data_IF_029146769965
#
_entry.id   IF_029146769965
#
_cell.length_a   1.000
_cell.length_b   1.000
_cell.length_c   1.000
_cell.angle_alpha   90.00
_cell.angle_beta   90.00
_cell.angle_gamma   90.00
#
_symmetry.space_group_name_H-M   'P 1'
#
loop_
_entity.id
_entity.type
_entity.pdbx_description
1 polymer ?
#
# COMPACT_ATOMS: atom_id res chain seq x y z
N UNK A 1 23.24 16.40 -1.39
CA UNK A 1 22.47 15.75 -1.89
C UNK A 1 22.04 15.83 -3.43
N UNK A 2 22.33 17.21 -3.97
CA UNK A 2 22.32 17.02 -5.48
C UNK A 2 23.36 16.22 -5.83
N UNK A 3 24.79 16.75 -5.54
CA UNK A 3 26.04 16.61 -5.47
C UNK A 3 25.36 14.65 -6.01
N UNK A 4 25.27 14.05 -4.98
CA UNK A 4 25.10 12.69 -5.11
C UNK A 4 24.22 12.31 -6.11
N UNK A 5 22.91 12.75 -6.05
CA UNK A 5 22.31 12.53 -7.50
C UNK A 5 22.66 12.48 -8.52
N UNK A 6 23.24 13.51 -8.72
CA UNK A 6 23.93 13.89 -10.11
C UNK A 6 24.99 13.29 -10.50
N UNK A 7 25.80 12.52 -9.84
CA UNK A 7 26.57 11.24 -9.56
C UNK A 7 26.07 10.07 -10.06
N UNK A 8 24.73 9.77 -9.35
CA UNK A 8 23.99 8.76 -9.47
C UNK A 8 23.41 8.68 -10.65
N UNK A 9 23.01 10.05 -11.67
CA UNK A 9 22.36 9.72 -12.73
C UNK A 9 23.39 9.56 -14.11
N UNK A 10 24.99 10.00 -13.46
CA UNK A 10 26.06 9.68 -14.55
C UNK A 10 26.12 7.94 -14.68
N UNK A 11 26.31 7.53 -13.33
CA UNK A 11 25.60 6.05 -13.89
C UNK A 11 24.86 5.38 -14.30
N UNK A 12 23.80 6.27 -14.73
CA UNK A 12 22.43 5.69 -15.84
C UNK A 12 21.41 5.33 -14.77
N UNK A 13 21.64 5.77 -12.93
CA UNK A 13 20.65 5.32 -12.72
C UNK A 13 19.11 6.14 -12.42
N UNK A 14 17.82 5.75 -12.67
CA UNK A 14 17.05 6.86 -12.13
C UNK A 14 16.70 7.27 -10.82
N UNK A 15 16.47 8.37 -10.44
CA UNK A 15 16.40 9.11 -8.92
C UNK A 15 14.91 8.02 -8.44
N UNK A 16 14.51 7.21 -7.19
CA UNK A 16 13.45 7.57 -7.19
C UNK A 16 13.15 7.82 -5.69
N UNK A 17 12.24 8.44 -5.53
CA UNK A 17 12.09 9.37 -3.75
C UNK A 17 10.46 8.59 -3.42
N UNK A 18 10.49 7.64 -1.78
CA UNK A 18 10.04 7.16 -1.10
C UNK A 18 9.29 8.06 -0.02
N UNK A 19 8.27 8.23 -0.30
CA UNK A 19 7.89 9.20 0.63
C UNK A 19 7.16 8.48 1.65
N UNK A 20 8.05 8.62 2.92
CA UNK A 20 6.92 7.57 3.95
C UNK A 20 8.00 6.41 4.35
N UNK A 21 8.93 6.81 5.14
CA UNK A 21 9.43 4.95 5.49
C UNK A 21 9.02 4.49 6.77
N UNK A 22 7.86 4.12 6.82
CA UNK A 22 7.20 3.49 7.41
C UNK A 22 7.27 2.09 7.21
N UNK A 23 6.51 1.21 7.73
CA UNK A 23 6.47 -0.41 8.15
C UNK A 23 6.76 -0.81 6.27
N UNK A 24 5.93 -0.81 5.56
CA UNK A 24 5.54 -0.63 4.01
C UNK A 24 7.01 0.15 3.25
N UNK A 25 6.87 1.83 3.59
CA UNK A 25 7.72 2.30 2.20
C UNK A 25 9.65 1.81 2.56
N UNK A 26 9.95 1.77 3.99
CA UNK A 26 11.53 1.13 4.43
C UNK A 26 11.83 0.08 3.43
N UNK A 27 10.60 -1.14 3.04
CA UNK A 27 11.19 -2.23 2.34
C UNK A 27 10.91 -2.19 1.21
N UNK A 28 9.94 -1.55 0.73
CA UNK A 28 10.12 -1.01 -0.76
C UNK A 28 10.91 -0.45 -0.76
N UNK A 29 11.46 0.74 -0.34
CA UNK A 29 12.68 1.88 -1.12
C UNK A 29 13.71 0.59 -1.02
N UNK A 30 14.16 -0.60 0.14
CA UNK A 30 15.12 -1.31 -0.17
C UNK A 30 15.24 -2.52 -1.15
N UNK A 31 13.57 -2.65 -2.18
CA UNK A 31 13.28 -3.30 -2.89
C UNK A 31 14.06 -3.19 -3.96
N UNK A 32 13.41 -1.97 -4.46
CA UNK A 32 13.93 -0.95 -5.38
C UNK A 32 15.00 -0.74 -5.41
N UNK A 33 15.77 -0.42 -4.25
CA UNK A 33 17.21 -0.23 -3.96
C UNK A 33 18.03 -0.95 -4.39
N UNK A 34 17.93 -2.28 -4.46
CA UNK A 34 18.03 -3.74 -4.35
C UNK A 34 18.34 -4.34 -5.65
N UNK A 35 17.32 -3.55 -6.66
CA UNK A 35 17.11 -4.04 -8.18
C UNK A 35 17.87 -3.71 -9.13
N UNK A 36 18.15 -4.79 -9.99
CA UNK A 36 19.31 -4.27 -10.63
C UNK A 36 18.58 -4.57 -12.06
N UNK A 37 19.41 -3.68 -13.58
CA UNK A 37 18.91 -4.19 -14.94
C UNK A 37 19.08 -5.64 -15.50
N UNK A 38 18.15 -5.89 -15.88
CA UNK A 38 17.77 -7.95 -16.27
C UNK A 38 18.81 -8.33 -17.22
N UNK A 39 19.81 -7.23 -17.99
CA UNK A 39 20.36 -7.31 -19.18
C UNK A 39 21.78 -7.16 -18.61
N UNK A 40 22.06 -6.19 -17.80
CA UNK A 40 23.85 -5.53 -17.43
C UNK A 40 23.35 -6.29 -16.28
N UNK A 41 22.61 -6.51 -15.12
CA UNK A 41 22.90 -6.78 -13.84
C UNK A 41 23.31 -5.96 -12.73
N UNK A 42 23.75 -4.58 -13.27
CA UNK A 42 24.07 -3.58 -12.91
C UNK A 42 22.83 -2.72 -11.88
N UNK A 43 22.31 -1.94 -10.78
CA UNK A 43 22.12 -0.95 -9.95
C UNK A 43 21.64 -0.56 -11.10
N UNK A 44 20.02 -0.25 -11.64
CA UNK A 44 19.14 0.70 -12.35
C UNK A 44 18.59 1.65 -11.33
N UNK A 45 18.53 1.98 -10.11
CA UNK A 45 17.51 2.67 -9.09
C UNK A 45 18.64 3.24 -8.23
N UNK A 46 18.68 4.92 -8.24
CA UNK A 46 18.94 4.99 -6.34
C UNK A 46 17.42 5.62 -6.21
N UNK A 47 17.86 5.45 -4.52
CA UNK A 47 16.46 5.63 -4.18
C UNK A 47 16.69 6.33 -2.85
N UNK A 48 15.83 7.47 -2.64
CA UNK A 48 16.00 8.39 -1.44
C UNK A 48 14.46 8.44 -0.80
N UNK A 49 14.69 7.49 0.83
CA UNK A 49 13.70 7.34 1.36
C UNK A 49 13.45 8.78 2.22
N UNK A 50 12.23 9.25 1.85
CA UNK A 50 11.82 10.27 2.36
C UNK A 50 10.90 10.48 3.74
N UNK A 51 11.63 10.96 5.30
CA UNK A 51 9.89 10.97 5.93
C UNK A 51 9.97 12.31 6.73
N UNK A 52 8.71 13.16 6.74
CA UNK A 52 8.34 14.28 7.62
C UNK A 52 8.74 14.37 8.79
N UNK A 53 9.57 15.24 9.49
CA UNK A 53 10.45 15.20 10.40
C UNK A 53 8.93 15.07 11.51
N UNK A 54 9.07 14.42 12.52
CA UNK A 54 8.35 14.18 13.91
C UNK A 54 8.89 13.71 15.23
N UNK A 55 8.58 14.16 15.87
CA UNK A 55 9.28 13.33 17.52
C UNK A 55 9.28 11.94 16.80
N UNK A 56 8.36 11.24 16.62
CA UNK A 56 7.85 9.76 16.86
C UNK A 56 8.68 9.53 15.37
N UNK A 57 8.92 9.91 14.29
CA UNK A 57 10.01 9.00 13.06
C UNK A 57 11.82 10.26 12.92
N UNK A 58 12.23 10.62 13.57
CA UNK A 58 13.73 11.37 13.62
C UNK A 58 14.32 10.46 13.91
N UNK A 59 14.09 9.46 14.35
CA UNK A 59 14.79 8.45 14.51
C UNK A 59 15.62 7.13 13.31
N UNK A 60 14.03 7.34 12.39
CA UNK A 60 14.57 6.61 11.48
C UNK A 60 15.50 7.06 10.05
N UNK A 61 15.62 7.79 9.54
CA UNK A 61 16.73 8.58 9.07
C UNK A 61 17.91 8.26 9.23
N UNK A 62 18.42 8.53 10.35
CA UNK A 62 20.10 8.04 10.99
C UNK A 62 19.66 6.47 11.22
N UNK A 63 19.29 5.94 11.31
CA UNK A 63 19.22 4.38 11.27
C UNK A 63 19.34 3.86 9.91
N UNK A 64 18.27 4.33 8.76
CA UNK A 64 18.61 3.71 7.27
C UNK A 64 19.58 4.01 7.01
N UNK A 65 20.42 5.41 7.00
CA UNK A 65 21.30 5.92 6.43
C UNK A 65 23.00 4.92 7.24
N UNK A 66 22.72 4.59 8.08
CA UNK A 66 23.87 3.37 8.50
C UNK A 66 23.49 1.60 8.21
N UNK A 67 22.54 1.60 7.61
CA UNK A 67 22.25 0.22 6.95
C UNK A 67 21.17 -0.33 8.15
N UNK A 68 21.35 0.34 8.84
CA UNK A 68 20.11 -0.41 10.26
C UNK A 68 18.44 -0.46 10.01
N UNK A 69 17.68 -1.55 9.79
CA UNK A 69 16.56 -1.58 9.55
C UNK A 69 15.46 -0.76 10.50
N UNK A 70 14.70 0.45 10.23
CA UNK A 70 13.71 1.25 11.05
C UNK A 70 12.95 -0.12 11.34
N UNK A 71 12.60 -0.99 10.98
CA UNK A 71 11.15 -1.46 11.24
C UNK A 71 11.54 -3.18 11.46
N UNK A 72 10.69 -3.69 12.57
CA UNK A 72 11.11 -5.03 12.93
C UNK A 72 10.23 -6.00 12.14
N UNK A 73 11.20 -6.81 12.02
CA UNK A 73 10.57 -7.76 10.83
C UNK A 73 10.70 -9.35 11.37
N UNK A 74 9.79 -10.08 11.15
CA UNK A 74 10.36 -11.61 11.72
C UNK A 74 11.18 -11.81 9.29
N UNK A 75 11.01 -11.66 8.76
CA UNK A 75 11.59 -11.90 7.52
C UNK A 75 13.41 -11.90 7.54
N UNK A 76 14.29 -12.77 7.63
CA UNK A 76 15.42 -12.97 7.62
C UNK A 76 16.35 -11.80 6.54
N UNK A 77 15.45 -11.68 5.43
CA UNK A 77 15.78 -11.00 4.76
C UNK A 77 15.96 -9.54 4.38
N UNK A 78 15.02 -8.95 5.41
CA UNK A 78 14.56 -7.24 5.58
C UNK A 78 16.29 -6.08 6.08
N UNK A 79 16.43 -7.06 7.15
CA UNK A 79 17.85 -6.03 7.43
C UNK A 79 18.95 -5.99 6.46
N UNK A 80 19.06 -7.45 6.41
CA UNK A 80 20.27 -7.41 5.23
C UNK A 80 20.30 -7.30 4.17
N UNK A 81 18.92 -6.87 3.14
CA UNK A 81 19.25 -6.09 2.10
C UNK A 81 19.30 -4.87 2.50
N UNK A 82 18.68 -3.47 3.43
CA UNK A 82 18.97 -2.85 3.42
C UNK A 82 20.12 -2.06 3.65
N UNK A 83 21.14 -3.53 4.91
CA UNK A 83 22.04 -3.00 4.96
C UNK A 83 23.26 -3.22 3.45
N UNK A 84 23.05 -3.78 3.17
CA UNK A 84 23.82 -4.35 1.14
C UNK A 84 23.33 -2.58 0.57
N UNK A 85 22.23 -2.58 0.47
CA UNK A 85 21.80 -1.11 -0.52
C UNK A 85 22.36 -0.01 0.34
N UNK A 86 22.40 0.28 1.81
CA UNK A 86 23.13 1.46 2.12
C UNK A 86 24.34 1.17 1.70
N UNK A 87 25.08 0.54 2.33
CA UNK A 87 26.63 0.04 2.59
C UNK A 87 27.71 -0.65 1.43
N UNK A 88 26.57 -1.09 0.97
CA UNK A 88 27.74 -2.17 0.10
C UNK A 88 27.44 -1.36 -1.82
N UNK A 89 26.01 -1.49 -2.32
CA UNK A 89 25.71 -1.12 -3.23
C UNK A 89 25.64 0.48 -3.61
N UNK A 90 25.29 1.06 -2.37
CA UNK A 90 25.37 3.02 -2.61
C UNK A 90 24.38 2.82 -3.23
N UNK A 91 23.02 2.51 -2.58
CA UNK A 91 21.80 2.92 -3.71
C UNK A 91 20.83 3.63 -2.86
N UNK A 92 20.72 3.43 -1.97
CA UNK A 92 19.63 3.89 -0.48
C UNK A 92 20.22 4.83 0.14
N UNK A 93 19.81 6.19 0.10
CA UNK A 93 20.06 6.64 1.42
C UNK A 93 18.75 7.63 1.57
N UNK A 94 18.86 8.37 3.59
CA UNK A 94 17.47 8.94 3.17
C UNK A 94 17.42 9.95 3.96
N UNK A 95 16.34 10.76 3.52
CA UNK A 95 16.53 12.13 4.22
C UNK A 95 15.20 12.74 5.08
N UNK A 96 15.04 13.93 5.46
CA UNK A 96 14.22 14.82 5.85
C UNK A 96 13.36 15.72 4.95
N UNK A 97 14.06 16.16 4.20
CA UNK A 97 13.84 17.24 3.38
C UNK A 97 12.98 16.80 1.99
N UNK A 98 12.00 17.85 2.10
CA UNK A 98 11.06 17.93 0.57
C UNK A 98 11.79 18.30 -0.60
N UNK A 99 13.28 18.97 -0.77
CA UNK A 99 13.93 19.16 -1.68
C UNK A 99 14.26 18.41 -2.15
N UNK A 100 14.17 17.05 -2.42
CA UNK A 100 14.71 15.50 -2.92
C UNK A 100 13.49 14.98 -4.06
N UNK A 101 12.60 16.17 -4.02
CA UNK A 101 11.22 15.81 -5.09
C UNK A 101 11.55 16.45 -5.89
N UNK A 102 12.33 17.43 -6.37
CA UNK A 102 12.66 18.23 -7.14
C UNK A 102 13.71 17.17 -8.11
N UNK A 103 14.23 16.56 -7.45
CA UNK A 103 15.56 15.50 -8.21
C UNK A 103 14.85 13.76 -8.36
N UNK A 104 13.36 13.91 -8.85
CA UNK A 104 13.15 12.64 -8.68
C UNK A 104 12.46 12.26 -10.43
N UNK A 105 12.75 11.16 -10.39
CA UNK A 105 12.09 10.78 -12.09
C UNK A 105 11.18 9.86 -11.29
N UNK A 106 10.72 9.28 -10.21
CA UNK A 106 9.54 8.38 -9.96
C UNK A 106 9.62 8.77 -8.25
N UNK A 107 8.68 9.32 -7.68
CA UNK A 107 7.47 9.27 -6.44
C UNK A 107 6.75 8.23 -6.07
N UNK A 108 7.05 7.50 -5.24
CA UNK A 108 6.21 6.78 -4.41
C UNK A 108 5.67 7.08 -3.20
N UNK A 109 4.56 6.75 -3.40
CA UNK A 109 3.46 7.79 -1.77
C UNK A 109 2.98 6.76 -0.87
N UNK A 110 3.71 6.07 0.25
CA UNK A 110 3.78 5.27 1.22
C UNK A 110 3.58 6.19 2.34
N UNK A 111 2.50 6.76 2.34
CA UNK A 111 1.77 7.66 3.30
C UNK A 111 0.75 6.83 4.06
N UNK A 112 0.49 6.97 5.25
CA UNK A 112 -0.69 6.09 6.18
C UNK A 112 -2.06 6.91 5.97
N UNK A 113 -2.61 6.17 5.62
CA UNK A 113 -4.39 6.11 5.02
C UNK A 113 -5.44 5.52 6.07
N UNK A 114 -5.87 5.98 7.02
CA UNK A 114 -6.65 5.72 8.02
C UNK A 114 -8.47 5.46 7.63
N UNK A 115 -8.88 5.05 8.63
CA UNK A 115 -10.22 4.58 8.58
C UNK A 115 -10.80 4.70 10.66
N UNK A 116 -11.36 6.31 10.34
CA UNK A 116 -11.77 6.39 12.23
C UNK A 116 -13.25 5.60 11.76
N UNK A 117 -13.71 5.02 13.08
CA UNK A 117 -15.28 4.42 13.15
C UNK A 117 -15.17 5.37 14.72
N UNK A 118 -16.46 5.88 14.44
CA UNK A 118 -16.84 6.68 15.78
C UNK A 118 -17.51 5.97 17.05
N UNK A 119 -17.98 4.68 16.65
CA UNK A 119 -18.37 3.73 17.18
C UNK A 119 -17.87 1.62 16.93
N UNK A 120 -17.36 1.16 17.79
CA UNK A 120 -16.69 -0.28 17.74
C UNK A 120 -18.48 -0.78 17.71
N UNK A 121 -18.19 -1.73 16.28
CA UNK A 121 -18.94 -2.44 15.65
C UNK A 121 -20.08 -2.31 15.05
N UNK A 122 -19.63 -0.75 14.18
CA UNK A 122 -20.07 0.39 13.16
C UNK A 122 -19.42 1.03 12.18
N UNK A 123 -19.14 0.33 11.54
CA UNK A 123 -18.21 0.72 10.32
C UNK A 123 -18.82 1.95 9.81
N UNK A 124 -20.33 2.03 9.07
CA UNK A 124 -20.74 2.79 8.16
C UNK A 124 -21.01 4.24 9.17
N UNK A 125 -20.99 4.19 10.44
CA UNK A 125 -20.11 5.45 11.47
C UNK A 125 -19.09 5.63 11.44
N UNK A 126 -18.19 6.33 10.79
CA UNK A 126 -17.15 6.74 10.12
C UNK A 126 -16.32 7.42 9.20
N UNK A 127 -15.11 7.89 8.49
CA UNK A 127 -14.46 8.52 7.85
C UNK A 127 -13.23 8.31 7.86
N UNK A 128 -12.84 8.28 6.27
CA UNK A 128 -11.69 8.05 5.99
C UNK A 128 -10.93 8.98 6.25
N UNK A 129 -9.25 8.98 6.88
CA UNK A 129 -8.23 10.46 7.38
C UNK A 129 -7.64 9.98 5.98
N UNK A 130 -7.53 10.62 4.87
CA UNK A 130 -6.84 11.06 4.05
C UNK A 130 -5.96 12.65 3.90
N UNK A 131 -5.53 13.07 5.52
CA UNK A 131 -5.53 14.38 5.10
C UNK A 131 -3.81 14.60 5.09
N UNK A 132 -3.33 13.36 5.37
CA UNK A 132 -1.68 13.41 5.74
C UNK A 132 -1.07 12.80 4.24
N UNK A 133 -2.00 12.60 3.19
CA UNK A 133 -2.01 11.80 1.60
C UNK A 133 -1.82 13.18 0.98
N UNK A 134 -3.02 13.97 1.12
CA UNK A 134 -3.22 15.68 0.57
C UNK A 134 -2.09 15.99 1.05
N UNK A 135 -1.74 16.34 2.16
CA UNK A 135 -0.67 17.27 2.53
C UNK A 135 0.60 16.48 1.39
N UNK A 136 0.78 15.80 1.85
CA UNK A 136 1.93 14.93 0.84
C UNK A 136 1.77 14.94 -0.78
N UNK A 137 0.36 15.04 -1.44
CA UNK A 137 0.70 15.65 -2.34
C UNK A 137 0.96 16.55 -2.99
N UNK A 138 0.60 18.04 -2.36
CA UNK A 138 0.59 19.31 -2.02
C UNK A 138 1.90 19.39 -2.22
N UNK A 139 2.92 18.97 -1.26
CA UNK A 139 4.71 19.55 -1.71
C UNK A 139 4.82 18.50 -3.02
N UNK A 140 4.68 17.23 -3.10
CA UNK A 140 5.14 16.77 -4.31
C UNK A 140 5.10 17.61 -5.67
N UNK A 141 3.61 18.00 -5.56
CA UNK A 141 3.05 19.06 -6.69
C UNK A 141 3.76 20.08 -7.11
N UNK A 142 4.22 20.99 -5.65
CA UNK A 142 4.86 22.15 -5.52
C UNK A 142 6.42 22.21 -5.99
N UNK A 143 7.12 20.55 -6.40
CA UNK A 143 8.00 20.23 -6.45
C UNK A 143 8.41 19.61 -7.48
N UNK A 144 7.65 18.81 -7.87
CA UNK A 144 8.44 17.85 -8.96
C UNK A 144 8.39 18.47 -10.30
N UNK A 145 8.84 18.02 -11.28
CA UNK A 145 9.29 18.30 -12.72
C UNK A 145 7.68 16.90 -13.46
N UNK A 146 7.42 17.99 -14.42
CA UNK A 146 6.02 17.28 -14.76
C UNK A 146 5.85 15.89 -15.06
N UNK A 147 7.09 15.45 -16.02
CA UNK A 147 7.42 14.00 -16.34
C UNK A 147 7.68 12.98 -15.29
N UNK A 148 7.61 13.45 -13.82
CA UNK A 148 8.02 12.75 -13.08
C UNK A 148 6.56 11.63 -13.03
N UNK A 149 6.74 10.41 -12.47
CA UNK A 149 5.90 9.76 -11.88
C UNK A 149 5.33 9.40 -10.69
N UNK A 150 4.14 9.87 -10.27
CA UNK A 150 3.85 9.67 -8.99
C UNK A 150 2.88 8.70 -8.67
N UNK A 151 3.62 7.73 -7.82
CA UNK A 151 2.83 6.32 -7.57
C UNK A 151 2.03 6.13 -6.58
N UNK A 152 0.95 6.23 -6.50
CA UNK A 152 0.67 5.94 -5.07
C UNK A 152 0.01 4.44 -4.68
N UNK A 153 0.83 4.01 -3.59
CA UNK A 153 1.38 2.83 -3.46
C UNK A 153 -0.19 2.13 -2.23
N UNK A 154 -0.01 3.24 -1.04
CA UNK A 154 -0.95 3.42 -0.07
C UNK A 154 -2.35 2.95 0.04
N UNK A 155 -2.89 2.27 0.45
CA UNK A 155 -4.42 1.54 0.03
C UNK A 155 -5.21 3.02 0.52
N UNK A 156 -5.98 3.23 -0.35
CA UNK A 156 -6.67 4.67 -0.28
C UNK A 156 -8.19 4.02 -1.00
N UNK A 157 -9.11 4.99 -0.46
CA UNK A 157 -10.27 4.96 -0.74
C UNK A 157 -11.04 4.66 -2.05
N UNK A 158 -11.63 4.46 -3.32
CA UNK A 158 -11.94 4.07 -4.66
C UNK A 158 -11.79 5.49 -5.17
N UNK A 159 -11.60 5.85 -6.18
CA UNK A 159 -11.30 7.44 -7.07
C UNK A 159 -10.36 8.21 -6.28
N UNK A 160 -9.70 7.91 -5.02
CA UNK A 160 -8.68 8.80 -4.24
C UNK A 160 -7.92 9.69 -5.73
N UNK A 161 -7.14 8.80 -6.21
CA UNK A 161 -6.17 9.19 -7.56
C UNK A 161 -6.86 10.30 -8.61
N UNK A 162 -8.01 9.60 -9.11
CA UNK A 162 -8.87 10.62 -9.76
C UNK A 162 -9.27 12.10 -9.33
N UNK A 163 -10.12 11.76 -8.02
CA UNK A 163 -10.85 12.97 -7.46
C UNK A 163 -10.02 13.72 -6.76
N UNK A 164 -9.26 12.82 -5.95
CA UNK A 164 -8.42 13.77 -5.10
C UNK A 164 -6.60 14.05 -5.23
N UNK A 165 -6.10 13.45 -5.49
CA UNK A 165 -4.59 13.92 -5.94
C UNK A 165 -4.45 14.28 -7.08
N UNK A 166 -5.38 13.83 -8.49
CA UNK A 166 -5.31 14.44 -9.88
C UNK A 166 -5.53 15.84 -9.58
N UNK A 167 -6.41 16.68 -8.95
CA UNK A 167 -6.98 17.79 -8.68
C UNK A 167 -5.73 18.64 -8.24
N UNK A 168 -5.42 17.99 -6.92
CA UNK A 168 -4.37 18.48 -6.27
C UNK A 168 -2.76 18.68 -7.22
N UNK A 169 -2.71 18.19 -7.85
CA UNK A 169 -1.43 17.81 -8.65
C UNK A 169 -1.59 18.94 -9.45
N UNK A 170 -2.57 18.51 -10.38
CA UNK A 170 -3.42 19.85 -11.52
C UNK A 170 -2.99 21.26 -11.13
N UNK A 171 -3.76 21.56 -10.05
CA UNK A 171 -3.74 23.18 -9.50
C UNK A 171 -1.98 23.09 -9.10
N UNK A 172 -1.48 22.32 -8.27
CA UNK A 172 0.06 23.15 -7.85
C UNK A 172 1.24 22.94 -9.15
N UNK A 173 0.79 22.08 -10.37
CA UNK A 173 1.70 23.35 -11.39
C UNK A 173 0.82 24.58 -11.87
N UNK A 174 -0.75 24.18 -12.32
CA UNK A 174 -0.53 25.96 -12.34
C UNK A 174 -0.35 26.56 -11.62
N UNK A 175 -0.28 26.59 -10.20
CA UNK A 175 0.35 27.69 -9.87
C UNK A 175 1.68 27.42 -9.88
N UNK A 176 2.57 26.54 -10.40
CA UNK A 176 4.14 27.05 -11.22
C UNK A 176 4.09 27.36 -12.51
N UNK A 177 2.75 27.98 -12.99
CA UNK A 177 2.83 28.06 -13.81
C UNK A 177 2.77 27.00 -15.23
N UNK A 178 3.34 26.19 -15.02
CA UNK A 178 2.29 24.99 -15.62
C UNK A 178 1.34 24.00 -16.10
N UNK A 179 0.56 25.07 -16.73
CA UNK A 179 -0.58 25.30 -17.09
C UNK A 179 -0.90 23.97 -18.22
N UNK A 180 -0.36 23.87 -19.14
CA UNK A 180 -0.20 22.45 -20.05
C UNK A 180 0.12 20.99 -19.87
N UNK A 181 0.86 20.88 -19.03
CA UNK A 181 1.71 19.91 -18.20
C UNK A 181 0.50 19.34 -17.12
N UNK A 182 0.22 18.04 -17.72
CA UNK A 182 -0.41 16.86 -16.77
C UNK A 182 0.10 15.75 -16.01
N UNK A 183 -0.02 16.00 -14.88
CA UNK A 183 0.10 15.19 -14.08
C UNK A 183 0.87 13.53 -14.52
N UNK A 184 1.59 12.52 -14.42
CA UNK A 184 1.71 11.10 -14.27
C UNK A 184 1.68 10.58 -13.29
N UNK A 185 0.02 9.95 -12.59
CA UNK A 185 -0.61 9.91 -11.40
C UNK A 185 -0.65 7.98 -12.07
N UNK A 186 -0.03 7.30 -11.18
CA UNK A 186 -0.57 5.85 -11.50
C UNK A 186 -0.47 5.62 -10.02
N UNK A 187 -1.67 4.67 -9.75
CA UNK A 187 -1.97 3.52 -8.55
C UNK A 187 -1.65 2.09 -8.71
N UNK A 188 -1.08 1.67 -7.73
CA UNK A 188 -0.63 -0.06 -7.81
C UNK A 188 -0.29 -0.12 -6.17
N UNK A 189 -1.21 -0.95 -5.42
CA UNK A 189 -1.01 -1.28 -3.97
C UNK A 189 -0.24 -2.70 -3.84
N UNK A 190 0.28 -2.42 -2.91
CA UNK A 190 1.09 -3.53 -2.38
C UNK A 190 0.26 -5.24 -1.87
N UNK A 191 0.76 -5.95 -1.86
CA UNK A 191 0.06 -7.01 -0.85
C UNK A 191 1.42 -8.07 -0.06
N UNK A 192 1.38 -6.94 0.96
CA UNK A 192 2.22 -7.28 1.72
C UNK A 192 1.81 -8.21 3.22
N UNK A 193 2.30 -9.33 3.36
CA UNK A 193 2.11 -10.42 4.68
C UNK A 193 3.18 -10.28 5.39
N UNK A 194 2.87 -9.41 6.03
CA UNK A 194 3.85 -9.08 7.99
C UNK A 194 4.12 -10.42 8.20
N UNK A 195 5.20 -10.75 7.82
CA UNK A 195 6.08 -11.87 8.50
C UNK A 195 7.37 -12.51 7.81
N UNK A 196 7.47 -13.77 7.62
CA UNK A 196 9.04 -14.71 7.46
C UNK A 196 9.13 -14.29 5.88
N UNK A 197 7.97 -13.91 5.18
CA UNK A 197 8.09 -13.74 3.66
C UNK A 197 7.84 -12.47 3.42
N UNK A 198 8.37 -11.35 4.14
CA UNK A 198 7.78 -10.01 3.92
C UNK A 198 8.17 -9.30 2.49
N UNK A 199 9.60 -9.52 2.14
CA UNK A 199 10.53 -8.96 0.51
C UNK A 199 9.73 -9.81 -0.72
N UNK A 200 9.83 -11.09 -0.14
CA UNK A 200 9.14 -12.18 -0.88
C UNK A 200 7.69 -11.49 -1.35
N UNK A 201 6.92 -11.18 -0.83
CA UNK A 201 5.51 -10.60 -0.57
C UNK A 201 5.32 -9.01 -1.45
N UNK A 202 6.21 -8.55 -1.41
CA UNK A 202 6.59 -7.32 -2.34
C UNK A 202 7.37 -7.54 -3.56
N UNK A 203 8.64 -8.22 -4.02
CA UNK A 203 9.23 -8.20 -5.35
C UNK A 203 8.48 -10.03 -5.84
N UNK A 204 8.11 -11.00 -5.25
CA UNK A 204 7.83 -12.15 -6.12
C UNK A 204 6.61 -12.64 -5.36
N UNK A 205 5.32 -11.39 -6.15
CA UNK A 205 3.80 -11.88 -5.81
C UNK A 205 3.14 -10.81 -7.21
N UNK A 206 2.26 -11.39 -7.61
CA UNK A 206 1.15 -10.58 -8.47
C UNK A 206 1.37 -9.60 -7.98
N UNK A 207 1.04 -8.71 -8.86
CA UNK A 207 1.07 -6.94 -8.60
C UNK A 207 -0.15 -6.49 -9.85
N UNK A 208 -1.12 -5.22 -8.98
CA UNK A 208 -1.94 -4.82 -9.90
C UNK A 208 -1.38 -3.38 -9.99
N UNK A 209 -1.44 -2.86 -10.84
CA UNK A 209 -1.19 -1.26 -11.70
C UNK A 209 -2.35 -0.44 -12.79
N UNK A 210 -2.14 0.61 -12.30
CA UNK A 210 -3.02 1.28 -13.19
C UNK A 210 -2.31 3.03 -13.39
N UNK A 211 -2.80 3.79 -14.74
CA UNK A 211 -2.15 4.66 -14.97
C UNK A 211 -3.48 5.93 -14.81
N UNK A 212 -3.84 7.36 -14.74
CA UNK A 212 -4.90 7.88 -14.81
C UNK A 212 -5.10 8.49 -16.44
N UNK A 213 -4.07 8.59 -17.45
CA UNK A 213 -3.91 8.27 -18.88
C UNK A 213 -3.05 7.23 -19.23
N UNK A 214 -2.76 7.28 -20.72
CA UNK A 214 -1.81 6.28 -21.35
C UNK A 214 -0.16 6.37 -20.90
N UNK A 215 -0.22 7.25 -20.92
CA UNK A 215 1.32 7.44 -20.14
C UNK A 215 1.94 7.28 -18.80
N UNK A 216 0.69 7.55 -17.88
CA UNK A 216 0.92 7.59 -16.59
C UNK A 216 1.23 5.60 -16.65
N UNK A 217 -0.27 4.41 -17.24
CA UNK A 217 0.23 3.40 -17.26
C UNK A 217 1.28 2.24 -18.09
N UNK A 218 1.59 3.19 -18.35
CA UNK A 218 3.07 3.07 -19.95
C UNK A 218 4.11 2.96 -18.66
N UNK A 219 3.96 3.95 -17.96
CA UNK A 219 5.07 4.52 -16.90
C UNK A 219 5.47 3.61 -15.80
N UNK A 220 4.02 3.23 -15.38
CA UNK A 220 4.28 2.41 -14.02
C UNK A 220 4.45 1.40 -14.35
N UNK A 221 4.13 1.00 -15.35
CA UNK A 221 3.88 -0.84 -15.86
C UNK A 221 5.72 -1.00 -15.87
N UNK A 222 6.04 0.10 -16.56
CA UNK A 222 7.83 -0.24 -17.21
C UNK A 222 8.40 -0.08 -15.83
N UNK A 223 8.15 0.68 -14.55
CA UNK A 223 8.70 1.20 -13.74
C UNK A 223 8.76 -0.75 -12.70
N UNK A 224 7.30 -0.87 -12.74
CA UNK A 224 6.77 -2.32 -11.91
C UNK A 224 7.91 -3.32 -12.52
N UNK A 225 7.66 -3.28 -13.73
CA UNK A 225 7.89 -4.55 -14.77
C UNK A 225 10.07 -4.35 -14.24
N UNK A 226 10.76 -2.86 -14.04
CA UNK A 226 11.92 -3.13 -13.62
C UNK A 226 12.39 -3.64 -12.73
N UNK A 227 11.48 -3.77 -11.24
CA UNK A 227 11.90 -3.79 -10.01
C UNK A 227 11.44 -5.31 -9.58
N UNK A 228 10.60 -5.77 -9.80
CA UNK A 228 9.94 -7.10 -9.61
C UNK A 228 9.81 -7.87 -10.32
N UNK A 229 9.81 -9.53 -9.95
CA UNK A 229 10.04 -10.82 -10.76
C UNK A 229 8.55 -11.02 -11.53
N UNK A 230 8.62 -9.98 -12.34
CA UNK A 230 7.07 -10.02 -13.57
C UNK A 230 7.26 -11.18 -14.54
N UNK A 231 8.63 -12.16 -14.70
CA UNK A 231 8.56 -13.15 -15.49
C UNK A 231 7.75 -14.17 -14.56
N UNK A 232 7.93 -14.58 -13.89
CA UNK A 232 6.98 -15.18 -12.85
C UNK A 232 5.77 -15.21 -12.10
N UNK A 233 5.62 -13.63 -11.97
CA UNK A 233 4.38 -13.03 -11.09
C UNK A 233 3.99 -11.42 -11.85
N UNK A 234 3.30 -12.02 -13.37
CA UNK A 234 3.12 -10.89 -14.19
C UNK A 234 2.33 -10.27 -13.92
N UNK A 235 2.17 -8.26 -14.24
CA UNK A 235 1.39 -7.50 -13.72
C UNK A 235 0.25 -7.57 -14.49
N UNK A 236 -1.47 -7.65 -13.17
CA UNK A 236 -2.27 -7.49 -13.78
C UNK A 236 -2.24 -5.77 -14.19
N UNK A 237 -2.45 -5.02 -15.42
CA UNK A 237 -2.80 -3.52 -15.57
C UNK A 237 -4.02 -3.22 -16.13
N UNK A 238 -4.65 -2.81 -15.35
CA UNK A 238 -6.02 -1.89 -15.33
C UNK A 238 -6.17 -0.57 -16.32
N UNK A 239 -7.26 -0.20 -16.37
CA UNK A 239 -7.02 0.99 -17.49
C UNK A 239 -7.39 1.81 -16.65
N UNK A 240 -7.80 2.07 -15.20
CA UNK A 240 -8.09 3.49 -14.53
C UNK A 240 -7.54 3.13 -13.06
N UNK A 241 -7.31 4.14 -12.43
CA UNK A 241 -7.12 3.77 -10.92
C UNK A 241 -7.86 3.32 -10.11
N UNK A 242 -9.17 3.60 -10.23
CA UNK A 242 -10.25 3.68 -9.54
C UNK A 242 -10.51 1.84 -9.49
N UNK A 243 -9.81 1.55 -10.74
CA UNK A 243 -10.47 -0.16 -10.72
C UNK A 243 -9.62 -0.80 -9.84
N UNK A 244 -8.00 -0.28 -9.50
CA UNK A 244 -6.79 -1.22 -8.93
C UNK A 244 -7.18 -0.41 -7.58
N UNK A 245 -7.33 0.63 -7.70
CA UNK A 245 -8.10 0.92 -5.56
C UNK A 245 -8.81 -0.19 -5.32
N UNK A 246 -10.09 -0.09 -5.92
CA UNK A 246 -11.62 -1.06 -5.64
C UNK A 246 -10.66 -2.37 -5.57
N UNK A 247 -9.37 -2.62 -6.43
CA UNK A 247 -9.13 -4.22 -6.32
C UNK A 247 -8.72 -4.62 -4.76
N UNK A 248 -7.79 -3.60 -4.42
CA UNK A 248 -7.11 -3.87 -3.11
C UNK A 248 -8.63 -3.84 -1.81
N UNK A 249 -9.58 -3.11 -1.73
CA UNK A 249 -10.81 -2.71 -0.96
C UNK A 249 -11.34 -3.92 -1.16
N UNK A 250 -11.84 -4.49 -2.02
CA UNK A 250 -12.58 -6.12 -2.57
C UNK A 250 -11.80 -7.22 -2.03
N UNK A 251 -10.59 -7.27 -2.16
CA UNK A 251 -9.68 -8.45 -1.66
C UNK A 251 -9.52 -8.59 -0.18
N UNK A 252 -9.70 -7.36 0.39
CA UNK A 252 -9.65 -7.21 2.50
C UNK A 252 -11.10 -7.74 2.82
N UNK A 253 -12.11 -7.02 1.93
CA UNK A 253 -13.58 -6.94 2.42
C UNK A 253 -13.96 -8.65 2.04
N UNK A 254 -13.61 -9.19 0.93
CA UNK A 254 -14.15 -10.49 0.80
C UNK A 254 -13.11 -11.48 2.20
N UNK A 255 -12.40 -11.41 2.12
CA UNK A 255 -11.49 -11.89 3.50
C UNK A 255 -12.17 -11.56 4.61
N UNK A 256 -12.37 -10.49 5.22
CA UNK A 256 -13.30 -10.33 6.64
C UNK A 256 -14.81 -10.86 6.14
N UNK A 257 -15.50 -11.00 4.87
CA UNK A 257 -16.96 -11.12 4.72
C UNK A 257 -17.07 -12.94 5.10
N UNK A 258 -15.59 -13.47 4.49
CA UNK A 258 -15.55 -15.24 5.02
C UNK A 258 -15.20 -15.77 6.42
N UNK A 259 -14.97 -14.55 7.16
CA UNK A 259 -14.24 -14.91 8.07
C UNK A 259 -15.66 -14.46 9.25
N UNK A 260 -16.54 -13.12 8.48
CA UNK A 260 -17.38 -13.15 9.85
C UNK A 260 -18.52 -14.03 9.44
N UNK A 261 -18.63 -14.98 7.78
CA UNK A 261 -19.31 -15.83 8.06
C UNK A 261 -19.09 -17.38 8.28
N UNK A 262 -18.08 -17.44 9.13
CA UNK A 262 -17.30 -18.59 9.74
C UNK A 262 -17.37 -18.10 11.16
N UNK A 263 -17.57 -17.07 11.88
CA UNK A 263 -17.70 -16.50 13.34
C UNK A 263 -19.11 -17.11 13.69
N UNK A 264 -20.43 -16.40 12.59
CA UNK A 264 -22.06 -17.10 13.11
C UNK A 264 -21.95 -18.71 12.95
N UNK A 265 -21.22 -19.44 12.05
CA UNK A 265 -21.17 -20.61 12.14
C UNK A 265 -20.70 -21.72 13.39
N UNK A 266 -19.55 -20.63 13.58
CA UNK A 266 -18.60 -21.13 14.96
C UNK A 266 -19.79 -20.77 16.30
N UNK A 267 -20.40 -19.95 16.55
CA UNK A 267 -21.08 -19.35 17.19
C UNK A 267 -22.63 -20.30 17.44
N UNK A 268 -22.92 -21.13 16.17
CA UNK A 268 -23.67 -22.12 16.07
C UNK A 268 -23.20 -23.44 16.23
N UNK A 269 -22.22 -23.61 16.02
CA UNK A 269 -21.47 -25.24 16.25
C UNK A 269 -20.94 -25.21 17.83
N UNK A 270 -20.88 -24.03 18.66
CA UNK A 270 -20.07 -24.12 19.70
C UNK A 270 -21.77 -24.71 20.82
N UNK A 271 -22.76 -24.10 20.19
CA UNK A 271 -24.41 -24.53 20.85
C UNK A 271 -24.88 -25.83 20.40
N UNK A 272 -24.33 -26.67 19.62
CA UNK A 272 -24.81 -27.37 19.45
C UNK A 272 -23.97 -28.59 19.30
N UNK A 273 -22.77 -28.12 20.41
CA UNK A 273 -22.03 -28.99 20.38
C UNK A 273 -20.86 -30.20 19.01
N UNK A 274 -20.73 -29.28 18.06
CA UNK A 274 -20.23 -29.09 16.47
C UNK A 274 -18.94 -29.06 16.42
N UNK A 275 -18.36 -30.04 15.99
CA UNK A 275 -16.72 -29.59 15.97
C UNK A 275 -16.23 -29.19 14.36
N UNK A 276 -16.62 -27.79 14.11
CA UNK A 276 -16.32 -27.03 13.07
C UNK A 276 -15.69 -27.28 12.72
N UNK A 277 -14.04 -27.50 13.00
CA UNK A 277 -12.69 -28.10 12.54
C UNK A 277 -13.29 -29.17 11.72
N UNK A 278 -13.59 -30.03 12.08
CA UNK A 278 -14.01 -31.13 11.08
C UNK A 278 -14.50 -31.30 10.01
N UNK A 279 -15.68 -29.98 10.51
CA UNK A 279 -16.88 -29.47 8.85
C UNK A 279 -16.11 -29.01 8.29
N UNK A 280 -15.37 -27.78 8.47
CA UNK A 280 -14.75 -27.13 7.56
C UNK A 280 -13.70 -28.25 7.04
N UNK A 281 -12.82 -29.03 7.46
CA UNK A 281 -11.86 -30.22 6.72
C UNK A 281 -12.73 -31.15 5.86
N UNK A 282 -13.98 -31.35 6.37
CA UNK A 282 -14.62 -32.08 4.97
C UNK A 282 -14.97 -30.99 4.06
N UNK A 283 -15.44 -29.64 3.86
CA UNK A 283 -15.88 -29.03 3.20
C UNK A 283 -14.54 -28.92 2.54
N UNK A 284 -13.45 -28.37 2.38
CA UNK A 284 -11.99 -28.45 1.56
C UNK A 284 -11.49 -29.27 0.81
N UNK A 285 -12.39 -30.34 1.15
CA UNK A 285 -12.05 -31.54 0.10
C UNK A 285 -12.68 -31.51 -1.15
N UNK A 286 -13.42 -30.53 -1.45
CA UNK A 286 -14.40 -30.12 -2.60
C UNK A 286 -13.39 -29.10 -3.07
N UNK A 287 -12.88 -28.98 -4.57
CA UNK A 287 -12.11 -28.42 -5.06
C UNK A 287 -12.02 -26.88 -4.80
N UNK A 288 -13.68 -26.47 -4.94
CA UNK A 288 -14.28 -25.07 -5.64
C UNK A 288 -13.98 -24.43 -3.93
N UNK A 289 -13.90 -25.57 -2.66
CA UNK A 289 -13.60 -25.15 -1.53
C UNK A 289 -12.72 -25.15 -0.56
N UNK A 290 -11.50 -25.39 -1.28
CA UNK A 290 -10.15 -26.16 -0.52
C UNK A 290 -9.42 -24.26 0.02
N UNK A 291 -9.94 -23.39 -0.24
CA UNK A 291 -9.35 -22.10 0.01
C UNK A 291 -10.12 -21.98 1.12
N UNK A 292 -11.51 -22.29 1.52
CA UNK A 292 -12.24 -22.00 3.12
C UNK A 292 -11.06 -21.96 4.05
N UNK A 293 -10.93 -20.73 4.83
CA UNK A 293 -10.29 -20.28 6.15
C UNK A 293 -10.94 -21.09 7.10
N UNK A 294 -10.33 -20.93 8.42
CA UNK A 294 -11.09 -21.34 9.57
C UNK A 294 -11.52 -20.37 10.33
N UNK A 295 -11.88 -20.41 11.39
CA UNK A 295 -12.61 -19.42 12.51
C UNK A 295 -11.09 -18.88 13.15
N UNK A 296 -11.24 -18.07 13.88
CA UNK A 296 -10.82 -17.21 15.04
C UNK A 296 -11.15 -16.67 15.77
N UNK A 297 -10.12 -16.33 17.04
CA UNK A 297 -10.95 -15.30 18.25
C UNK A 297 -11.34 -13.85 17.98
N UNK A 298 -11.35 -13.64 16.42
CA UNK A 298 -11.53 -11.88 15.98
C UNK A 298 -11.08 -12.03 14.83
N UNK A 299 -10.63 -10.53 14.30
CA UNK A 299 -9.76 -9.45 13.57
C UNK A 299 -8.64 -9.24 13.94
N UNK A 300 -7.94 -9.23 14.16
CA UNK A 300 -6.56 -8.41 14.39
C UNK A 300 -5.70 -7.87 13.24
N UNK A 301 -4.57 -6.72 13.39
CA UNK A 301 -4.14 -6.29 12.12
C UNK A 301 -4.73 -4.58 12.05
N UNK A 302 -4.32 -4.43 11.00
CA UNK A 302 -4.47 -2.99 10.47
C UNK A 302 -5.84 -2.49 9.38
N UNK A 303 -5.52 -3.91 8.28
CA UNK A 303 -6.24 -3.67 7.57
C UNK A 303 -7.58 -3.80 7.17
N UNK A 304 -7.50 -5.69 7.44
CA UNK A 304 -9.08 -6.17 7.55
C UNK A 304 -10.38 -5.05 8.20
N UNK A 305 -9.98 -4.65 9.51
CA UNK A 305 -10.83 -3.93 10.21
C UNK A 305 -11.51 -2.63 9.71
N UNK A 306 -10.81 -2.07 8.85
CA UNK A 306 -11.17 -0.77 8.38
C UNK A 306 -11.38 -0.86 6.74
N UNK A 307 -10.60 -1.36 5.87
CA UNK A 307 -10.69 -1.05 4.13
C UNK A 307 -12.00 -1.11 3.70
N UNK A 308 -13.06 -2.17 4.12
CA UNK A 308 -14.51 -2.37 3.76
C UNK A 308 -14.92 -0.92 3.95
N UNK A 309 -14.57 -0.53 5.45
CA UNK A 309 -15.07 1.22 5.35
C UNK A 309 -14.75 2.12 4.96
N UNK A 310 -13.81 2.34 4.23
CA UNK A 310 -12.75 3.10 2.92
C UNK A 310 -14.01 3.01 1.48
N UNK A 311 -13.95 1.66 1.28
CA UNK A 311 -15.10 1.31 0.00
C UNK A 311 -16.69 2.21 0.26
N UNK A 312 -17.08 1.81 1.24
CA UNK A 312 -18.36 2.34 1.92
C UNK A 312 -18.57 4.03 2.00
N UNK A 313 -16.93 4.82 2.95
CA UNK A 313 -16.85 6.08 2.85
C UNK A 313 -16.87 6.81 1.07
N UNK A 314 -15.93 6.31 0.26
CA UNK A 314 -15.65 6.74 -1.14
C UNK A 314 -16.84 6.64 -1.74
N UNK A 315 -17.74 5.78 -1.56
CA UNK A 315 -19.07 5.51 -1.87
C UNK A 315 -19.98 7.04 -2.04
N UNK A 316 -20.25 6.73 -0.56
CA UNK A 316 -21.20 7.83 0.08
C UNK A 316 -20.48 9.31 -0.03
N UNK A 317 -19.12 9.93 0.28
CA UNK A 317 -18.68 10.79 0.08
C UNK A 317 -17.73 11.38 -0.75
N UNK A 318 -16.95 10.47 -1.24
CA UNK A 318 -16.21 11.02 -1.97
C UNK A 318 -16.83 11.15 -3.54
N UNK A 319 -17.61 10.24 -3.74
CA UNK A 319 -18.42 10.07 -5.40
C UNK A 319 -20.17 10.50 -4.50
N UNK A 320 -20.61 11.01 -3.86
CA UNK A 320 -21.72 11.91 -3.31
C UNK A 320 -22.59 10.80 -3.64
N UNK A 321 -22.95 9.09 -3.82
CA UNK A 321 -24.07 8.52 -3.33
C UNK A 321 -24.95 8.21 -1.98
N UNK A 322 -26.02 9.18 -2.59
CA UNK A 322 -26.62 8.55 -0.94
C UNK A 322 -27.27 7.44 -1.06
N UNK A 323 -27.77 5.70 -1.81
CA UNK A 323 -28.56 4.87 -1.59
C UNK A 323 -27.24 4.11 -0.87
N UNK A 324 -28.28 3.34 -0.31
CA UNK A 324 -27.86 2.22 1.14
C UNK A 324 -27.41 0.80 0.11
N UNK A 325 -26.36 1.34 -0.86
CA UNK A 325 -25.63 -0.28 -1.48
C UNK A 325 -25.13 -1.12 -0.92
N UNK A 326 -24.40 -0.53 0.09
CA UNK A 326 -23.67 -1.73 1.02
C UNK A 326 -24.19 -2.15 2.12
N UNK A 327 -24.80 -3.20 2.19
CA UNK A 327 -25.20 -4.09 2.85
C UNK A 327 -23.84 -4.86 3.89
N UNK A 328 -23.65 -5.95 2.89
CA UNK A 328 -22.59 -7.41 3.19
C UNK A 328 -21.48 -6.60 4.13
N UNK A 329 -20.67 -5.84 3.41
CA UNK A 329 -19.12 -5.38 3.22
C UNK A 329 -19.56 -4.64 5.21
N UNK A 330 -20.38 -3.73 5.62
CA UNK A 330 -20.32 -3.11 6.45
C UNK A 330 -20.78 -4.28 7.66
N UNK A 331 -21.63 -5.18 7.51
CA UNK A 331 -21.98 -6.18 8.54
C UNK A 331 -21.17 -6.97 8.69
N UNK A 332 -19.76 -7.32 7.95
CA UNK A 332 -18.93 -8.47 8.35
C UNK A 332 -18.19 -8.06 8.94
N UNK A 333 -17.71 -6.19 8.34
CA UNK A 333 -17.08 -5.87 9.53
C UNK A 333 -16.98 -6.08 10.76
N UNK A 334 -18.72 -5.52 11.13
CA UNK A 334 -19.51 -5.25 12.27
C UNK A 334 -19.36 -6.76 13.15
N UNK A 335 -19.62 -7.40 12.77
CA UNK A 335 -19.16 -8.71 13.05
C UNK A 335 -18.22 -9.33 13.85
N UNK A 336 -16.72 -9.18 13.16
CA UNK A 336 -15.55 -9.38 13.07
C UNK A 336 -15.46 -8.50 14.18
N UNK A 337 -15.45 -7.01 14.10
CA UNK A 337 -15.43 -6.20 15.36
C UNK A 337 -15.51 -7.04 17.11
N UNK A 338 -16.87 -7.51 16.79
CA UNK A 338 -17.41 -7.97 17.89
C UNK A 338 -17.96 -9.57 18.62
N UNK A 339 -16.81 -9.95 17.79
CA UNK A 339 -16.36 -11.60 18.09
C UNK A 339 -15.27 -11.68 19.08
N UNK A 340 -14.44 -10.53 19.31
CA UNK A 340 -13.45 -10.37 20.68
C UNK A 340 -13.99 -10.80 22.01
N UNK A 341 -15.64 -9.81 21.74
CA UNK A 341 -16.82 -9.67 22.92
C UNK A 341 -17.28 -11.24 23.78
N UNK A 342 -17.52 -11.53 22.96
CA UNK A 342 -18.12 -13.41 22.70
C UNK A 342 -17.12 -14.05 22.90
N UNK A 343 -16.06 -14.14 22.66
CA UNK A 343 -14.60 -15.17 22.96
C UNK A 343 -14.50 -14.67 24.33
N UNK A 344 -14.59 -13.14 25.15
CA UNK A 344 -14.33 -13.17 26.56
C UNK A 344 -15.61 -13.60 27.21
N UNK A 345 -16.68 -13.86 26.89
CA UNK A 345 -17.88 -14.46 27.65
C UNK A 345 -17.54 -16.18 27.48
N UNK A 346 -16.88 -16.20 26.60
CA UNK A 346 -17.01 -18.16 27.01
C UNK A 346 -15.51 -18.06 28.04
N UNK A 347 -14.82 -17.46 28.29
CA UNK A 347 -13.51 -17.73 29.43
C UNK A 347 -14.11 -17.23 30.41
#
# INVERSE_FOLDING_TARGET
LQHTVKEQRLKGREIVVVVGVGFVGAVMAAVVADSTDKKTGKSSKFVIGMQRPSPRSFWKIPYLNRGISPVKAEDPEVAPMIARCVLEKQTLIATFTYDVLSLADVVIVDVQCDYHKESFGNVCRGHADIDALEDSLKVIGEKIAPHCLVLIETTVPPGTTQYVAYPIMKKAFEQRGLKDAEPVLAHSFERVMPGRNYVASIRDFWRVCSGINPTARERVTQFLSDILNVEKFPLTVLDQPIESETCKIIENSYRATILAFLDEWSRYAERNGVDLIKVINAIKVRPTHSNIIFPGPGIGGYCLPKDGGLGVWAYNTLMGFEDDLFKLTPMAIDINDTRSLHVAELV
#
